data_IF_007489149583
#
_entry.id   IF_007489149583
#
_cell.length_a   1.000
_cell.length_b   1.000
_cell.length_c   1.000
_cell.angle_alpha   90.00
_cell.angle_beta   90.00
_cell.angle_gamma   90.00
#
_symmetry.space_group_name_H-M   'P 1'
#
loop_
_entity.id
_entity.type
_entity.pdbx_description
1 polymer ?
#
# COMPACT_ATOMS: atom_id res chain seq x y z
N UNK A 1 -4.60 -6.66 8.13
CA UNK A 1 -4.58 -5.86 6.98
C UNK A 1 -4.92 -4.99 6.78
N UNK A 2 -3.91 -4.02 6.74
CA UNK A 2 -3.65 -2.73 6.96
C UNK A 2 -4.02 -1.88 5.41
N UNK A 3 -3.98 -3.19 4.15
CA UNK A 3 -3.84 -2.42 3.28
C UNK A 3 -5.13 -1.58 2.52
N UNK A 4 -6.30 -2.18 2.81
CA UNK A 4 -7.61 -1.56 2.66
C UNK A 4 -7.63 -0.28 2.74
N UNK A 5 -7.17 0.27 4.52
CA UNK A 5 -7.40 1.54 4.48
C UNK A 5 -6.28 2.53 3.87
N UNK A 6 -4.93 1.80 3.73
CA UNK A 6 -4.35 2.68 3.08
C UNK A 6 -4.76 3.07 1.59
N UNK A 7 -5.43 2.23 1.22
CA UNK A 7 -5.91 2.25 -0.65
C UNK A 7 -6.52 3.13 -0.64
N UNK A 8 -7.83 3.35 0.38
CA UNK A 8 -8.57 4.16 0.37
C UNK A 8 -7.71 5.80 0.92
N UNK A 9 -6.79 5.91 1.62
CA UNK A 9 -5.97 7.23 1.55
C UNK A 9 -5.40 7.51 0.27
N UNK A 10 -5.07 6.57 -0.42
CA UNK A 10 -4.63 6.89 -1.49
C UNK A 10 -5.51 7.14 -2.59
N UNK A 11 -6.69 6.67 -2.95
CA UNK A 11 -7.79 6.98 -4.11
C UNK A 11 -8.32 8.35 -3.93
N UNK A 12 -8.12 8.66 -2.29
CA UNK A 12 -8.55 10.26 -1.96
C UNK A 12 -7.61 11.20 -1.92
N UNK A 13 -6.08 11.05 -2.13
CA UNK A 13 -4.88 11.71 -2.61
C UNK A 13 -4.66 12.15 -3.59
N UNK A 14 -5.26 11.02 -4.72
CA UNK A 14 -5.37 11.27 -6.31
C UNK A 14 -6.59 11.90 -6.62
N UNK A 15 -7.95 11.57 -5.90
CA UNK A 15 -8.78 12.36 -6.12
C UNK A 15 -8.44 13.99 -6.00
N UNK A 16 -8.27 14.55 -4.69
CA UNK A 16 -7.58 15.69 -4.13
C UNK A 16 -6.80 16.51 -5.42
N UNK A 17 -5.77 15.65 -5.43
CA UNK A 17 -4.79 16.11 -6.88
C UNK A 17 -5.09 16.25 -7.78
N UNK A 18 -5.99 15.12 -8.55
CA UNK A 18 -6.63 16.02 -9.72
C UNK A 18 -7.56 16.61 -9.69
N UNK A 19 -8.39 17.20 -8.47
CA UNK A 19 -9.34 17.91 -8.99
C UNK A 19 -8.70 19.66 -8.56
N UNK A 20 -7.55 19.56 -7.87
CA UNK A 20 -7.17 20.77 -7.76
C UNK A 20 -5.77 20.69 -8.84
N UNK A 21 -5.59 19.54 -9.57
CA UNK A 21 -4.82 20.04 -11.07
C UNK A 21 -5.81 20.47 -12.33
N UNK A 22 -7.35 20.66 -11.82
CA UNK A 22 -7.55 20.85 -12.98
C UNK A 22 -8.05 19.57 -14.21
N UNK A 23 -7.24 17.92 -13.78
CA UNK A 23 -7.58 17.05 -14.69
C UNK A 23 -8.66 16.38 -15.24
N UNK A 24 -8.70 16.30 -16.55
CA UNK A 24 -10.34 15.41 -17.03
C UNK A 24 -10.18 14.29 -16.28
N UNK A 25 -11.85 14.09 -16.20
CA UNK A 25 -11.62 12.54 -16.35
C UNK A 25 -11.26 12.21 -14.86
N UNK A 26 -11.26 12.70 -13.78
CA UNK A 26 -11.05 12.04 -12.32
C UNK A 26 -11.54 10.92 -12.19
N UNK A 27 -12.67 10.50 -12.11
CA UNK A 27 -13.24 9.60 -11.30
C UNK A 27 -12.43 8.22 -12.40
N UNK A 28 -11.83 8.55 -13.79
CA UNK A 28 -11.12 7.49 -14.08
C UNK A 28 -9.60 7.24 -13.80
N UNK A 29 -8.79 8.38 -13.34
CA UNK A 29 -7.97 8.38 -12.57
C UNK A 29 -7.59 7.74 -11.35
N UNK A 30 -8.50 7.89 -10.47
CA UNK A 30 -8.79 7.26 -9.38
C UNK A 30 -9.19 5.87 -9.68
N UNK A 31 -9.88 5.20 -10.24
CA UNK A 31 -9.76 4.03 -11.00
C UNK A 31 -8.62 3.46 -11.53
N UNK A 32 -7.83 3.95 -12.33
CA UNK A 32 -7.03 3.10 -12.38
C UNK A 32 -5.99 3.47 -11.53
N UNK A 33 -5.65 3.81 -10.71
CA UNK A 33 -4.62 3.94 -9.50
C UNK A 33 -5.30 2.97 -8.42
N UNK A 34 -6.44 2.89 -8.27
CA UNK A 34 -6.99 1.78 -7.28
C UNK A 34 -6.40 0.55 -8.19
N UNK A 35 -6.77 0.03 -9.28
CA UNK A 35 -6.43 -0.83 -10.08
C UNK A 35 -4.95 -1.63 -9.86
N UNK A 36 -3.66 0.08 -10.12
CA UNK A 36 -2.85 0.22 -10.20
C UNK A 36 -2.30 -0.42 -9.19
N UNK A 37 -2.67 0.39 -7.70
CA UNK A 37 -2.52 -0.31 -6.13
C UNK A 37 -2.54 -1.67 -5.87
N UNK A 38 -3.91 -2.21 -6.56
CA UNK A 38 -4.20 -3.54 -5.85
C UNK A 38 -3.59 -4.19 -6.87
N UNK A 39 -2.86 -4.59 -7.97
CA UNK A 39 -2.50 -5.62 -8.55
C UNK A 39 -0.99 -5.06 -8.07
N UNK A 40 -0.34 -4.29 -7.63
CA UNK A 40 1.25 -3.86 -7.06
C UNK A 40 1.14 -4.62 -5.61
N UNK A 41 -0.21 -4.46 -4.63
CA UNK A 41 -0.37 -5.36 -3.61
C UNK A 41 -0.23 -6.45 -3.97
N UNK A 42 -1.01 -6.94 -4.80
CA UNK A 42 -0.88 -8.87 -5.40
C UNK A 42 0.73 -9.52 -5.48
N UNK A 43 1.31 -8.84 -6.07
CA UNK A 43 2.55 -9.17 -6.77
C UNK A 43 3.50 -8.95 -5.34
N UNK A 44 3.13 -7.55 -5.15
CA UNK A 44 3.90 -7.52 -3.40
C UNK A 44 3.62 -8.85 -2.22
N UNK A 45 2.75 -9.41 -1.89
CA UNK A 45 2.37 -10.21 -1.24
C UNK A 45 3.05 -11.50 -2.21
N UNK A 46 2.37 -12.16 -3.15
CA UNK A 46 3.51 -13.00 -3.92
C UNK A 46 4.94 -13.17 -3.35
N UNK A 47 5.37 -11.85 -3.84
CA UNK A 47 6.98 -11.46 -3.98
C UNK A 47 6.86 -11.53 -1.89
N UNK A 48 6.77 -11.56 -0.94
CA UNK A 48 6.86 -12.17 0.48
C UNK A 48 6.71 -13.00 0.59
N UNK A 49 5.92 -13.85 0.00
CA UNK A 49 5.68 -15.34 0.17
C UNK A 49 6.92 -15.83 -0.35
N UNK A 50 7.64 -15.37 -1.49
CA UNK A 50 8.75 -16.50 -2.37
C UNK A 50 9.53 -15.54 -0.92
N UNK A 51 9.70 -14.98 -0.20
CA UNK A 51 10.98 -14.39 0.63
C UNK A 51 11.43 -14.92 1.18
N UNK A 52 9.76 -14.87 2.00
CA UNK A 52 9.58 -15.91 3.24
C UNK A 52 10.10 -17.41 3.06
N UNK A 53 9.93 -18.10 2.05
CA UNK A 53 9.92 -19.61 1.81
C UNK A 53 11.68 -19.49 1.42
N UNK A 54 12.63 -18.67 0.67
CA UNK A 54 13.27 -18.65 0.63
C UNK A 54 14.17 -18.44 1.66
N UNK A 55 13.90 -17.52 2.53
CA UNK A 55 14.37 -17.12 3.81
C UNK A 55 14.02 -18.68 4.85
N UNK A 56 12.71 -19.29 4.68
CA UNK A 56 13.16 -20.75 5.50
C UNK A 56 13.88 -21.71 4.79
N UNK A 57 14.70 -22.26 3.65
CA UNK A 57 15.55 -22.73 2.96
C UNK A 57 16.82 -22.49 3.95
N UNK A 58 16.75 -21.14 4.99
CA UNK A 58 17.76 -20.95 5.45
C UNK A 58 17.53 -21.45 7.67
N UNK A 59 16.24 -21.73 7.35
CA UNK A 59 15.54 -21.36 8.96
C UNK A 59 14.37 -22.51 8.93
N UNK A 60 14.83 -23.46 9.22
CA UNK A 60 13.92 -24.52 9.90
C UNK A 60 12.57 -24.54 8.80
N UNK A 61 12.13 -25.02 8.04
CA UNK A 61 10.77 -26.12 7.60
C UNK A 61 9.73 -26.65 7.85
N UNK A 62 8.96 -25.40 8.57
CA UNK A 62 7.65 -26.16 9.55
C UNK A 62 6.51 -24.49 9.04
N UNK A 63 6.44 -24.17 7.89
CA UNK A 63 5.36 -23.13 7.52
C UNK A 63 4.58 -23.86 6.66
N UNK A 64 3.45 -24.69 6.79
CA UNK A 64 2.02 -24.54 5.42
C UNK A 64 1.37 -23.25 5.75
N UNK A 65 0.94 -23.24 4.23
CA UNK A 65 0.58 -22.12 3.62
C UNK A 65 -0.43 -22.56 3.05
N UNK A 66 -1.78 -22.70 3.58
CA UNK A 66 -3.09 -23.30 3.25
C UNK A 66 -3.87 -21.50 2.28
N UNK A 67 -4.45 -21.68 1.28
CA UNK A 67 -4.72 -20.39 0.80
C UNK A 67 -5.83 -20.38 1.13
N UNK A 68 -7.12 -21.32 1.51
CA UNK A 68 -7.86 -20.61 2.46
C UNK A 68 -8.35 -20.19 3.89
N UNK A 69 -7.40 -19.85 4.55
CA UNK A 69 -7.28 -19.79 6.06
C UNK A 69 -7.24 -18.08 6.18
N UNK A 70 -8.36 -17.51 6.59
CA UNK A 70 -8.45 -16.04 6.96
C UNK A 70 -8.78 -16.11 8.29
N UNK A 71 -7.84 -16.54 9.45
CA UNK A 71 -7.81 -16.71 11.23
C UNK A 71 -7.04 -17.16 11.56
N UNK A 72 -6.74 -16.04 12.39
CA UNK A 72 -5.43 -16.19 13.66
C UNK A 72 -4.53 -16.86 13.17
N UNK A 73 -3.05 -16.51 12.69
CA UNK A 73 -2.02 -16.99 11.96
C UNK A 73 -0.89 -16.77 13.72
N UNK A 74 -1.37 -17.52 14.50
CA UNK A 74 -0.23 -18.14 15.29
C UNK A 74 0.96 -18.75 14.14
N UNK A 75 2.13 -18.02 13.59
CA UNK A 75 3.16 -18.76 13.50
C UNK A 75 3.74 -19.69 14.10
N UNK A 76 2.93 -21.24 14.18
CA UNK A 76 3.23 -21.90 14.92
C UNK A 76 4.55 -23.04 14.69
N UNK A 77 4.89 -22.27 14.03
CA UNK A 77 6.49 -23.10 13.04
C UNK A 77 7.64 -21.79 13.20
N UNK A 78 7.72 -20.68 12.85
CA UNK A 78 8.45 -19.91 11.97
C UNK A 78 8.54 -18.10 12.64
N UNK A 79 8.54 -17.83 13.98
CA UNK A 79 8.70 -16.18 13.85
C UNK A 79 8.07 -16.29 15.40
N UNK A 80 8.79 -17.26 16.36
CA UNK A 80 8.91 -16.49 17.93
C UNK A 80 9.67 -16.14 18.08
N UNK A 81 9.45 -14.67 18.70
CA UNK A 81 10.55 -13.44 19.49
C UNK A 81 10.54 -12.25 18.77
N UNK A 82 11.64 -10.97 19.39
CA UNK A 82 11.51 -10.03 18.65
C UNK A 82 11.65 -9.95 17.12
N UNK A 83 12.36 -9.89 16.58
CA UNK A 83 12.90 -10.32 15.13
C UNK A 83 11.79 -10.62 14.24
N UNK A 84 11.23 -11.85 14.68
CA UNK A 84 9.67 -12.56 13.99
C UNK A 84 9.02 -11.60 13.95
N UNK A 85 8.84 -10.84 15.30
CA UNK A 85 7.80 -10.06 14.78
C UNK A 85 7.63 -8.81 14.11
N UNK A 86 9.04 -8.17 14.27
CA UNK A 86 9.61 -6.77 13.29
C UNK A 86 9.07 -7.24 11.57
N UNK A 87 9.85 -8.67 11.32
CA UNK A 87 9.39 -8.76 9.99
C UNK A 87 7.96 -9.32 9.63
N UNK A 88 7.47 -9.82 10.46
CA UNK A 88 5.80 -10.09 10.12
C UNK A 88 5.31 -8.42 10.09
N UNK A 89 5.44 -7.37 10.47
CA UNK A 89 5.34 -6.35 10.45
C UNK A 89 5.90 -5.45 9.51
N UNK A 90 6.87 -5.68 9.14
CA UNK A 90 7.84 -5.51 7.87
C UNK A 90 6.86 -5.87 6.58
N UNK A 91 6.48 -7.32 6.53
CA UNK A 91 6.02 -8.09 5.75
C UNK A 91 4.99 -7.29 5.13
N UNK A 92 4.10 -7.61 6.64
CA UNK A 92 2.65 -6.85 6.22
C UNK A 92 2.41 -4.92 5.80
N UNK A 93 3.40 -4.45 6.14
CA UNK A 93 3.22 -2.80 5.44
C UNK A 93 4.25 -2.70 4.09
N UNK A 94 4.83 -3.89 3.41
CA UNK A 94 5.79 -3.60 2.60
C UNK A 94 4.49 -3.26 1.42
N UNK A 95 3.52 -4.89 1.13
CA UNK A 95 2.50 -4.51 -0.14
C UNK A 95 1.86 -3.34 -0.44
N UNK A 96 1.04 -2.26 0.44
CA UNK A 96 0.94 -1.14 0.83
C UNK A 96 1.55 -0.09 0.51
N UNK A 97 3.12 -0.17 0.42
CA UNK A 97 3.53 0.85 0.58
C UNK A 97 4.27 0.98 -0.97
N UNK A 98 4.48 -0.27 -1.88
CA UNK A 98 4.75 -0.44 -2.95
C UNK A 98 4.04 0.01 -3.80
N UNK A 99 2.37 -0.21 -3.31
CA UNK A 99 0.93 0.35 -4.17
C UNK A 99 1.28 1.91 -3.78
N UNK A 100 1.69 2.43 -2.58
CA UNK A 100 1.70 3.74 -2.57
C UNK A 100 2.72 4.62 -3.78
N UNK A 101 4.12 3.89 -3.78
CA UNK A 101 4.64 4.28 -4.59
C UNK A 101 4.81 4.52 -5.83
N UNK A 102 3.92 3.15 -6.27
CA UNK A 102 3.54 2.92 -7.32
C UNK A 102 2.75 3.81 -8.04
N UNK A 103 1.32 4.03 -7.36
CA UNK A 103 0.49 5.11 -7.20
C UNK A 103 1.31 7.19 -7.37
N UNK A 104 1.85 7.17 -6.56
CA UNK A 104 3.01 8.09 -6.12
C UNK A 104 3.53 8.52 -7.89
N UNK A 105 3.84 7.60 -8.91
CA UNK A 105 5.02 7.70 -9.82
C UNK A 105 3.69 8.24 -10.59
N UNK A 106 2.89 7.50 -10.80
CA UNK A 106 1.79 7.70 -11.70
C UNK A 106 0.96 8.77 -11.87
N UNK A 107 0.79 9.10 -10.16
CA UNK A 107 0.19 10.46 -10.14
C UNK A 107 1.15 11.65 -10.44
N UNK A 108 2.38 11.49 -10.23
CA UNK A 108 3.57 12.74 -10.53
C UNK A 108 3.74 12.53 -12.20
N UNK A 109 3.31 11.29 -12.81
CA UNK A 109 3.81 11.99 -14.18
C UNK A 109 3.07 11.38 -15.33
N UNK A 110 1.65 10.34 -15.20
CA UNK A 110 1.13 10.62 -15.86
C UNK A 110 -0.48 11.52 -15.72
N UNK A 111 -0.90 12.08 -14.79
CA UNK A 111 -1.45 13.04 -13.67
C UNK A 111 -1.64 14.20 -13.87
N UNK A 112 -0.45 14.77 -12.82
CA UNK A 112 0.37 15.73 -12.89
C UNK A 112 1.44 16.71 -14.03
N UNK A 113 1.75 15.79 -14.42
CA UNK A 113 2.93 15.93 -15.54
C UNK A 113 4.10 17.04 -14.85
N UNK A 114 4.30 16.67 -13.23
CA UNK A 114 5.42 16.85 -13.05
C UNK A 114 6.90 16.43 -12.86
N UNK A 115 8.30 16.92 -12.27
CA UNK A 115 9.26 16.47 -12.65
C UNK A 115 9.37 14.86 -11.62
N UNK A 116 9.80 14.30 -11.56
CA UNK A 116 10.19 13.07 -10.23
C UNK A 116 11.31 13.87 -9.12
N UNK A 117 10.70 14.41 -8.12
CA UNK A 117 11.62 14.40 -7.07
C UNK A 117 10.48 14.27 -5.84
N UNK A 118 11.19 14.17 -4.62
CA UNK A 118 10.56 13.21 -3.25
C UNK A 118 9.63 14.44 -3.01
N UNK A 119 9.76 15.31 -3.08
CA UNK A 119 8.24 16.72 -3.01
C UNK A 119 7.00 16.55 -4.37
N UNK A 120 7.42 16.42 -4.99
CA UNK A 120 6.25 16.15 -6.05
C UNK A 120 5.61 14.70 -5.81
N UNK A 121 6.27 13.28 -5.62
CA UNK A 121 5.59 12.41 -5.18
C UNK A 121 4.43 12.44 -4.20
N UNK A 122 5.14 12.86 -3.16
CA UNK A 122 4.02 13.01 -1.63
C UNK A 122 3.81 14.12 -1.71
N UNK A 123 3.50 15.11 -2.35
CA UNK A 123 2.65 16.57 -2.51
C UNK A 123 1.09 16.04 -2.55
N UNK A 124 0.79 17.35 -1.43
CA UNK A 124 -0.44 17.10 -1.00
C UNK A 124 -1.25 16.00 -0.78
N UNK A 125 -0.26 14.94 0.53
CA UNK A 125 -0.17 14.09 1.49
C UNK A 125 -1.66 14.47 2.39
N UNK A 126 -0.27 15.93 2.75
CA UNK A 126 -1.10 16.52 4.26
C UNK A 126 -2.51 17.15 4.07
N UNK A 127 -2.62 17.65 2.32
CA UNK A 127 -3.75 18.18 2.24
C UNK A 127 -5.35 16.80 2.42
N UNK A 128 -4.74 15.61 2.25
CA UNK A 128 -5.70 14.85 2.79
C UNK A 128 -6.20 14.28 4.46
N UNK A 129 -5.02 14.18 4.85
CA UNK A 129 -5.21 14.41 6.58
C UNK A 129 -5.89 15.75 7.37
N UNK A 130 -5.99 16.71 6.80
CA UNK A 130 -6.71 17.95 7.28
C UNK A 130 -7.95 17.79 6.74
N UNK A 131 -8.11 17.39 5.46
CA UNK A 131 -9.57 17.24 4.91
C UNK A 131 -10.46 16.24 5.95
N UNK A 132 -9.51 15.13 6.04
CA UNK A 132 -10.44 14.10 6.93
C UNK A 132 -10.55 15.01 8.32
N UNK A 133 -9.69 15.73 9.26
CA UNK A 133 -9.59 16.39 10.36
C UNK A 133 -10.52 17.05 10.35
N UNK A 134 -10.86 18.21 9.28
CA UNK A 134 -12.01 19.14 9.25
C UNK A 134 -13.02 18.61 9.01
N UNK A 135 -13.25 17.51 8.47
CA UNK A 135 -14.81 16.50 8.40
C UNK A 135 -15.35 16.15 9.53
N UNK A 136 -14.64 16.04 10.87
CA UNK A 136 -15.02 16.13 12.25
C UNK A 136 -15.33 17.17 13.00
N UNK A 137 -14.95 18.37 12.45
CA UNK A 137 -14.81 19.57 13.19
C UNK A 137 -16.51 20.57 12.79
N UNK A 138 -16.70 19.82 11.09
CA UNK A 138 -17.66 20.66 10.69
C UNK A 138 -19.49 19.48 10.84
N UNK A 139 -19.53 18.83 12.13
CA UNK A 139 -20.71 17.89 12.29
C UNK A 139 -20.81 18.13 13.77
#
# INVERSE_FOLDING_TARGET
MIGGVVMILVVLWIYHSAVKAKVDNVLLWVAVSAGVFLAVQYFAVNLNIFLLDALKSDIGANYERDLTSIGDRKNKGGFQGFGGGLLSVLLELLPPLLGVLAVALIRTKLILKEALTVGNLFSGMKDVFITIKNSFQNN
#
